data_IF_993447731540
#
_entry.id   IF_993447731540
#
_cell.length_a   1.000
_cell.length_b   1.000
_cell.length_c   1.000
_cell.angle_alpha   90.00
_cell.angle_beta   90.00
_cell.angle_gamma   90.00
#
_symmetry.space_group_name_H-M   'P 1'
#
loop_
_entity.id
_entity.type
_entity.pdbx_description
1 polymer ?
#
# COMPACT_ATOMS: atom_id res chain seq x y z
N UNK A 1 -11.14 -5.75 2.33
CA UNK A 1 -10.47 -4.59 1.62
C UNK A 1 -10.57 -3.40 1.67
N UNK A 2 -9.71 -2.74 2.51
CA UNK A 2 -9.55 -1.22 3.04
C UNK A 2 -10.17 -0.20 1.87
N UNK A 3 -10.87 -0.58 0.75
CA UNK A 3 -10.95 0.41 0.01
C UNK A 3 -9.50 1.15 -0.79
N UNK A 4 -8.82 0.01 -1.08
CA UNK A 4 -7.44 0.21 -1.99
C UNK A 4 -7.80 0.20 -2.75
N UNK A 5 -7.28 1.29 -4.11
CA UNK A 5 -7.39 0.89 -5.54
C UNK A 5 -6.21 0.22 -6.03
N UNK A 6 -6.58 -0.23 -7.64
CA UNK A 6 -5.97 -1.28 -7.74
C UNK A 6 -4.22 -1.39 -7.50
N UNK A 7 -3.60 -0.66 -7.85
CA UNK A 7 -2.55 0.06 -7.82
C UNK A 7 -1.68 -0.23 -6.04
N UNK A 8 -2.66 0.23 -5.00
CA UNK A 8 -2.28 0.34 -3.67
C UNK A 8 -2.39 -0.84 -3.69
N UNK A 9 -3.59 -2.19 -4.02
CA UNK A 9 -3.42 -3.46 -3.74
C UNK A 9 -2.03 -3.80 -3.87
N UNK A 10 -1.70 -3.85 -5.61
CA UNK A 10 -0.49 -4.45 -6.28
C UNK A 10 0.83 -4.52 -4.59
N UNK A 11 0.84 -3.13 -4.43
CA UNK A 11 1.96 -2.69 -3.62
C UNK A 11 1.56 -3.66 -2.54
N UNK A 12 0.22 -3.06 -1.68
CA UNK A 12 0.11 -4.14 -0.60
C UNK A 12 0.51 -5.53 -0.16
N UNK A 13 0.17 -6.27 -1.71
CA UNK A 13 0.46 -7.57 -1.95
C UNK A 13 1.73 -7.63 -1.78
N UNK A 14 2.78 -6.98 -2.76
CA UNK A 14 4.06 -7.14 -2.89
C UNK A 14 4.58 -7.06 -1.44
N UNK A 15 4.42 -5.89 -0.72
CA UNK A 15 4.69 -5.72 0.67
C UNK A 15 4.42 -6.77 1.81
N UNK A 16 3.03 -7.33 1.59
CA UNK A 16 3.20 -8.79 2.43
C UNK A 16 4.26 -9.94 2.36
N UNK A 17 4.32 -9.75 0.64
CA UNK A 17 5.42 -10.33 0.14
C UNK A 17 6.28 -10.23 0.70
N UNK A 18 6.81 -9.35 1.88
CA UNK A 18 8.31 -9.27 2.15
C UNK A 18 9.66 -8.36 1.10
N UNK A 19 8.59 -7.91 0.10
CA UNK A 19 9.75 -7.40 -0.86
C UNK A 19 9.26 -5.39 0.06
N UNK A 20 11.05 -5.34 -0.36
CA UNK A 20 11.78 -3.86 0.20
C UNK A 20 10.89 -3.47 -0.79
N UNK A 21 10.69 -1.84 -0.77
CA UNK A 21 10.74 -0.53 -1.00
C UNK A 21 10.88 -0.35 -2.77
N UNK A 22 12.23 -1.19 -2.62
CA UNK A 22 12.99 -0.96 -3.72
C UNK A 22 12.87 -1.78 -4.77
N UNK A 23 12.90 -3.14 -4.08
CA UNK A 23 12.28 -4.16 -5.33
C UNK A 23 10.40 -4.22 -5.58
N UNK A 24 9.78 -3.36 -4.91
CA UNK A 24 8.08 -3.19 -5.52
C UNK A 24 8.56 -2.06 -6.84
N UNK A 25 8.99 -0.96 -6.35
CA UNK A 25 9.44 0.07 -7.12
C UNK A 25 10.20 -0.54 -8.63
N UNK A 26 10.87 -1.46 -8.43
CA UNK A 26 11.57 -2.13 -10.32
C UNK A 26 10.83 -3.03 -10.65
N UNK A 27 9.80 -4.12 -9.63
CA UNK A 27 8.49 -4.72 -10.41
C UNK A 27 7.66 -4.23 -10.79
N UNK A 28 7.32 -3.38 -10.29
CA UNK A 28 6.13 -2.01 -10.81
C UNK A 28 6.21 -0.90 -11.91
N UNK A 29 7.58 -0.69 -12.22
CA UNK A 29 7.87 -0.02 -12.87
C UNK A 29 7.96 1.57 -12.36
N UNK A 30 7.82 1.77 -10.99
CA UNK A 30 7.88 3.12 -10.44
C UNK A 30 8.66 3.45 -9.60
N UNK A 31 8.60 4.77 -9.50
CA UNK A 31 9.75 5.18 -8.02
C UNK A 31 9.32 4.43 -6.80
N UNK A 32 10.38 4.51 -5.94
CA UNK A 32 10.39 4.47 -4.77
C UNK A 32 9.59 5.05 -3.70
N UNK A 33 9.78 6.62 -4.61
CA UNK A 33 9.06 7.90 -3.19
C UNK A 33 7.30 7.21 -4.27
N UNK A 34 7.16 7.09 -5.04
CA UNK A 34 6.09 6.57 -5.35
C UNK A 34 5.23 5.23 -4.58
N UNK A 35 6.33 4.57 -4.39
CA UNK A 35 5.52 3.52 -3.45
C UNK A 35 5.56 3.70 -2.02
N UNK A 36 6.49 4.76 -1.44
CA UNK A 36 6.36 5.26 -0.05
C UNK A 36 4.99 5.87 -0.02
N UNK A 37 5.08 7.24 -1.10
CA UNK A 37 2.92 7.84 -1.31
C UNK A 37 2.12 6.82 -1.06
N UNK A 38 1.94 6.10 -1.74
CA UNK A 38 0.89 4.74 -1.97
C UNK A 38 1.01 4.15 -0.96
N UNK A 39 1.92 3.43 0.21
CA UNK A 39 2.09 3.08 1.32
C UNK A 39 1.50 4.07 2.65
N UNK A 40 1.91 5.31 2.47
CA UNK A 40 1.09 6.77 3.07
C UNK A 40 -0.51 6.04 3.42
N UNK A 41 -0.97 6.33 1.95
CA UNK A 41 -2.23 5.98 1.74
C UNK A 41 -2.89 4.86 1.83
N UNK A 42 -2.39 3.94 1.91
CA UNK A 42 -2.58 2.26 2.12
C UNK A 42 -2.59 1.88 3.63
N UNK A 43 -1.74 3.34 4.74
CA UNK A 43 -2.11 3.26 6.35
C UNK A 43 -3.22 3.92 6.46
N UNK A 44 -3.11 5.01 6.14
CA UNK A 44 -4.26 6.07 6.18
C UNK A 44 -5.66 5.52 5.92
N UNK A 45 -5.56 4.62 4.88
CA UNK A 45 -6.92 3.80 4.44
C UNK A 45 -7.83 2.84 5.73
N UNK A 46 -6.31 1.62 5.88
CA UNK A 46 -6.19 1.02 7.37
C UNK A 46 -6.91 1.42 8.58
N UNK A 47 -6.35 2.98 8.58
CA UNK A 47 -6.72 3.48 10.02
C UNK A 47 -7.99 3.50 9.90
N UNK A 48 -8.79 4.68 8.71
CA UNK A 48 -10.18 4.68 8.52
C UNK A 48 -10.86 3.40 8.80
N UNK A 49 -10.30 2.18 8.36
CA UNK A 49 -11.40 1.24 8.41
C UNK A 49 -11.85 0.62 9.35
N UNK A 50 -10.14 0.40 10.44
CA UNK A 50 -10.19 0.11 11.63
C UNK A 50 -11.07 1.02 12.73
N UNK A 51 -11.30 2.28 11.99
CA UNK A 51 -11.94 3.13 12.95
C UNK A 51 -13.38 2.60 13.14
N UNK A 52 -14.00 2.71 11.43
CA UNK A 52 -15.26 2.53 11.22
C UNK A 52 -15.57 0.85 11.48
N UNK A 53 -15.14 -0.23 12.18
CA UNK A 53 -15.48 -0.93 13.06
C UNK A 53 -15.73 -0.82 14.51
N UNK A 54 -15.48 0.24 15.23
CA UNK A 54 -15.24 0.40 16.52
C UNK A 54 -16.77 1.56 17.08
N UNK A 55 -17.10 2.05 16.18
CA UNK A 55 -18.42 2.91 16.18
C UNK A 55 -19.56 2.05 16.05
#
# INVERSE_FOLDING_TARGET
>A
MYGLTPREAEIWFLYRSRCSYKEIAERLYISVNTVKKHMKNIHSKQQSSLNQDLE
#
